data_IF_770126225362
#
_entry.id   IF_770126225362
#
_cell.length_a   1.000
_cell.length_b   1.000
_cell.length_c   1.000
_cell.angle_alpha   90.00
_cell.angle_beta   90.00
_cell.angle_gamma   90.00
#
_symmetry.space_group_name_H-M   'P 1'
#
loop_
_entity.id
_entity.type
_entity.pdbx_description
1 polymer ?
#
# COMPACT_ATOMS: atom_id res chain seq x y z
N UNK A 1 6.72 -2.51 -9.68
CA UNK A 1 6.59 -1.17 -8.93
C UNK A 1 7.58 -0.84 -9.84
N UNK A 2 8.05 0.73 -10.23
CA UNK A 2 9.22 1.21 -10.97
C UNK A 2 10.60 0.92 -9.79
N UNK A 3 11.72 0.61 -10.42
CA UNK A 3 12.52 0.33 -9.54
C UNK A 3 12.47 -1.03 -8.57
N UNK A 4 11.74 -1.84 -7.88
CA UNK A 4 11.64 -3.00 -7.29
C UNK A 4 11.45 -3.83 -7.92
N UNK A 5 12.63 -4.91 -7.61
CA UNK A 5 12.14 -6.48 -8.02
C UNK A 5 12.98 -6.02 -9.34
N UNK A 6 12.76 -7.09 -10.16
CA UNK A 6 12.99 -6.99 -11.60
C UNK A 6 12.86 -5.92 -12.39
N UNK A 7 12.33 -5.18 -12.18
CA UNK A 7 12.18 -3.70 -12.99
C UNK A 7 13.80 -3.19 -13.08
N UNK A 8 14.08 -2.23 -14.10
CA UNK A 8 15.23 -1.48 -14.31
C UNK A 8 15.19 -0.28 -13.54
N UNK A 9 16.51 0.52 -12.93
CA UNK A 9 16.41 1.54 -12.12
C UNK A 9 15.63 2.80 -12.94
N UNK A 10 14.53 3.52 -12.18
CA UNK A 10 14.76 4.49 -12.19
C UNK A 10 15.36 5.37 -12.52
N UNK A 11 15.63 6.64 -14.02
CA UNK A 11 16.45 7.25 -14.20
C UNK A 11 16.42 8.34 -13.87
N UNK A 12 15.06 8.73 -13.33
CA UNK A 12 14.52 10.02 -13.24
C UNK A 12 13.65 9.99 -11.46
N UNK A 13 13.59 10.78 -10.89
CA UNK A 13 12.47 11.01 -9.75
C UNK A 13 10.93 10.59 -10.44
N UNK A 14 10.29 10.12 -9.31
CA UNK A 14 8.47 9.76 -9.93
C UNK A 14 7.93 10.27 -8.82
N UNK A 15 6.28 10.21 -9.32
CA UNK A 15 5.31 10.45 -7.87
C UNK A 15 4.58 8.96 -8.01
N UNK A 16 3.59 9.38 -6.77
CA UNK A 16 2.68 7.94 -6.48
C UNK A 16 1.69 8.12 -8.08
N UNK A 17 1.35 9.45 -8.43
CA UNK A 17 0.44 9.31 -9.54
C UNK A 17 1.45 8.87 -11.07
N UNK A 18 2.73 8.95 -11.38
CA UNK A 18 3.85 8.01 -12.04
C UNK A 18 3.05 6.64 -12.08
N UNK A 19 3.18 6.00 -10.42
CA UNK A 19 2.96 4.46 -10.49
C UNK A 19 1.94 4.41 -11.11
N UNK A 20 0.56 5.01 -10.85
CA UNK A 20 -0.73 5.17 -11.23
C UNK A 20 -1.00 4.62 -12.37
N UNK A 21 -0.52 5.70 -13.15
CA UNK A 21 -0.32 5.78 -14.84
C UNK A 21 0.68 4.63 -15.37
N UNK A 22 0.98 3.73 -14.56
CA UNK A 22 2.02 2.55 -14.50
C UNK A 22 1.25 1.45 -14.90
N UNK A 23 0.30 1.71 -13.34
CA UNK A 23 -0.53 0.68 -12.93
C UNK A 23 -1.81 0.27 -13.88
N UNK A 24 -2.29 1.31 -14.57
CA UNK A 24 -3.38 1.68 -15.81
C UNK A 24 -2.84 0.98 -17.22
N UNK A 25 -1.60 1.47 -17.84
CA UNK A 25 -0.65 1.49 -18.57
C UNK A 25 -0.59 -0.23 -18.76
N UNK A 26 -0.01 -0.95 -17.57
CA UNK A 26 -0.03 -2.39 -17.53
C UNK A 26 -1.74 -3.06 -18.01
N UNK A 27 -2.38 -2.50 -17.56
CA UNK A 27 -3.92 -3.13 -17.79
C UNK A 27 -4.42 -3.18 -19.50
N UNK A 28 -3.32 -2.10 -19.87
CA UNK A 28 -3.82 -1.97 -21.60
C UNK A 28 -2.80 -2.74 -22.08
N UNK A 29 -1.77 -2.91 -21.54
CA UNK A 29 -0.48 -3.53 -22.51
C UNK A 29 -0.99 -5.26 -22.30
N UNK A 30 -1.69 -5.55 -21.45
CA UNK A 30 -2.18 -7.02 -21.32
C UNK A 30 -3.99 -7.67 -21.92
N UNK A 31 -4.56 -6.53 -22.44
CA UNK A 31 -5.52 -6.15 -22.97
C UNK A 31 -6.35 -6.52 -21.40
N UNK A 32 -6.66 -6.19 -20.63
CA UNK A 32 -7.59 -5.90 -19.58
C UNK A 32 -8.08 -4.68 -19.46
N UNK A 33 -9.45 -4.31 -20.07
CA UNK A 33 -10.12 -2.93 -20.10
C UNK A 33 -9.96 -2.84 -18.24
N UNK A 34 -10.21 -3.26 -17.18
CA UNK A 34 -10.76 -2.79 -16.13
C UNK A 34 -10.55 -3.64 -15.41
N UNK A 35 -10.10 -3.84 -13.66
CA UNK A 35 -10.12 -5.22 -13.23
C UNK A 35 -10.73 -4.32 -11.61
N UNK A 36 -10.93 -5.65 -10.66
CA UNK A 36 -10.89 -5.21 -9.42
C UNK A 36 -9.32 -5.02 -8.75
N UNK A 37 -8.92 -3.70 -8.50
CA UNK A 37 -7.47 -3.49 -7.16
C UNK A 37 -7.30 -3.55 -6.34
N UNK A 38 -6.77 -4.29 -5.47
CA UNK A 38 -5.87 -4.35 -4.42
C UNK A 38 -5.04 -3.68 -3.85
N UNK A 39 -4.83 -2.52 -3.50
CA UNK A 39 -3.58 -1.66 -2.77
C UNK A 39 -3.05 -1.91 -1.59
N UNK A 40 -1.96 -2.65 -1.17
CA UNK A 40 -1.47 -2.54 0.09
C UNK A 40 -0.43 -1.46 0.71
N UNK A 41 -0.81 -0.96 1.51
CA UNK A 41 0.42 0.32 1.82
C UNK A 41 0.54 1.42 0.48
N UNK A 42 1.84 1.21 0.36
CA UNK A 42 1.96 2.04 -1.02
C UNK A 42 1.11 1.86 -2.00
N UNK A 43 0.74 0.87 -2.34
CA UNK A 43 -0.25 0.22 -3.06
C UNK A 43 -1.88 0.90 -2.78
N UNK A 44 -2.11 0.73 -1.84
CA UNK A 44 -3.24 1.79 -1.60
C UNK A 44 -3.14 3.47 -2.13
N UNK A 45 -1.84 4.36 -2.13
CA UNK A 45 -1.81 5.78 -2.38
C UNK A 45 -1.82 5.39 -4.03
N UNK A 46 -0.91 4.41 -4.66
CA UNK A 46 -0.92 4.02 -6.38
C UNK A 46 -3.00 3.67 -6.69
N UNK A 47 -3.41 3.09 -5.85
CA UNK A 47 -5.32 3.13 -5.87
C UNK A 47 -5.82 4.18 -6.05
N UNK A 48 -5.51 5.28 -5.22
CA UNK A 48 -6.22 6.32 -5.09
C UNK A 48 -6.44 7.50 -5.92
N UNK A 49 -5.05 7.40 -6.86
CA UNK A 49 -4.40 8.07 -7.75
C UNK A 49 -5.15 7.39 -8.98
N UNK A 50 -5.12 6.07 -9.04
CA UNK A 50 -5.58 5.18 -9.99
C UNK A 50 -6.92 5.45 -10.04
N UNK A 51 -8.07 5.26 -9.21
CA UNK A 51 -9.30 5.52 -9.02
C UNK A 51 -9.74 7.21 -9.56
N UNK A 52 -8.67 8.47 -9.28
CA UNK A 52 -9.02 9.65 -9.84
C UNK A 52 -8.53 9.76 -11.27
N UNK A 53 -7.41 9.18 -11.71
CA UNK A 53 -6.93 9.56 -13.04
C UNK A 53 -7.51 8.71 -14.28
N UNK A 54 -7.91 7.42 -13.30
CA UNK A 54 -7.86 5.95 -14.52
C UNK A 54 -9.77 5.45 -14.01
N UNK A 55 -10.33 5.90 -13.33
CA UNK A 55 -11.70 5.99 -13.21
C UNK A 55 -12.26 4.57 -13.91
N UNK A 56 -12.13 4.30 -14.84
CA UNK A 56 -12.76 3.04 -16.00
C UNK A 56 -12.12 2.21 -15.70
N UNK A 57 -10.61 2.00 -15.52
CA UNK A 57 -9.59 0.64 -15.35
C UNK A 57 -9.94 0.35 -14.17
N UNK A 58 -10.59 0.65 -13.12
CA UNK A 58 -10.62 -0.09 -11.70
C UNK A 58 -12.14 -0.15 -11.73
N UNK A 59 -12.86 -1.14 -11.84
CA UNK A 59 -14.00 -1.90 -11.21
C UNK A 59 -14.57 -2.07 -9.45
N UNK A 60 -13.42 -2.72 -8.62
CA UNK A 60 -13.67 -2.32 -7.78
C UNK A 60 -12.23 -1.94 -6.70
N UNK A 61 -12.28 -1.82 -5.62
CA UNK A 61 -10.83 -1.18 -5.01
C UNK A 61 -11.09 -1.55 -3.67
N UNK A 62 -9.80 -2.40 -2.99
CA UNK A 62 -9.27 -2.42 -2.15
C UNK A 62 -8.36 -1.88 -1.19
N UNK A 63 -8.48 -1.16 0.00
CA UNK A 63 -7.46 -0.47 0.55
C UNK A 63 -7.00 -1.11 1.58
N UNK A 64 -5.76 -1.26 1.51
CA UNK A 64 -5.17 -2.52 2.50
C UNK A 64 -4.01 -1.88 3.20
N UNK A 65 -4.04 -1.83 4.53
CA UNK A 65 -3.25 -1.12 5.33
C UNK A 65 -2.40 -0.50 5.15
N UNK A 66 -3.68 0.64 4.99
CA UNK A 66 -3.26 2.25 4.06
C UNK A 66 -4.11 3.37 4.53
N UNK A 67 -3.95 4.14 3.82
CA UNK A 67 -4.64 5.59 4.46
C UNK A 67 -4.72 6.71 3.38
N UNK A 68 -5.46 7.78 2.96
CA UNK A 68 -5.72 8.34 1.93
C UNK A 68 -4.72 9.76 2.65
N UNK A 69 -4.48 10.16 3.42
CA UNK A 69 -3.78 11.53 3.74
C UNK A 69 -2.35 11.74 3.19
N UNK A 70 -2.10 12.96 2.82
CA UNK A 70 -0.45 13.21 2.82
C UNK A 70 0.03 12.83 4.36
N UNK A 71 2.00 13.05 4.03
CA UNK A 71 2.72 12.80 5.43
C UNK A 71 2.24 14.17 5.95
N UNK A 72 2.23 14.05 7.50
CA UNK A 72 2.77 15.38 7.74
C UNK A 72 3.82 15.85 8.17
N UNK A 73 4.34 16.85 7.95
CA UNK A 73 5.41 17.71 8.58
C UNK A 73 6.83 16.76 8.97
N UNK A 74 6.04 16.32 10.37
CA UNK A 74 6.98 15.59 11.00
C UNK A 74 7.27 13.86 10.15
N UNK A 75 6.25 13.45 9.96
CA UNK A 75 6.17 11.83 8.47
C UNK A 75 7.13 12.52 7.59
N UNK A 76 6.73 13.24 6.88
CA UNK A 76 7.98 13.87 6.26
C UNK A 76 9.15 13.75 6.45
N UNK A 77 9.57 14.75 7.33
CA UNK A 77 11.20 14.78 7.72
C UNK A 77 11.70 13.60 7.90
N UNK A 78 10.96 12.59 8.86
CA UNK A 78 11.39 11.54 9.11
C UNK A 78 11.48 10.70 7.66
N UNK A 79 10.38 10.64 6.78
CA UNK A 79 11.33 9.92 5.62
C UNK A 79 12.49 10.08 4.92
N UNK A 80 13.03 11.75 4.87
CA UNK A 80 14.23 12.24 4.93
C UNK A 80 14.95 11.51 5.47
N UNK A 81 14.86 11.82 5.99
CA UNK A 81 16.52 10.46 7.50
C UNK A 81 16.35 9.27 7.00
N UNK A 82 15.36 8.53 6.97
CA UNK A 82 15.14 7.27 6.60
C UNK A 82 15.87 7.10 5.08
N UNK A 83 15.93 8.09 4.31
CA UNK A 83 16.76 8.21 2.57
C UNK A 83 17.69 8.62 3.17
N UNK A 84 18.36 9.08 3.68
CA UNK A 84 19.92 9.31 3.88
C UNK A 84 20.25 7.62 4.60
N UNK A 85 19.26 7.80 5.33
CA UNK A 85 20.14 6.05 6.24
C UNK A 85 20.47 5.25 5.42
N UNK A 86 18.88 4.63 4.68
CA UNK A 86 19.40 3.63 3.64
C UNK A 86 20.28 4.03 2.41
N UNK A 87 20.62 5.16 2.10
CA UNK A 87 21.51 5.34 1.21
C UNK A 87 23.56 5.70 1.86
N UNK A 88 23.22 5.59 2.90
CA UNK A 88 24.59 5.86 3.80
C UNK A 88 24.50 4.12 4.22
N UNK A 89 24.22 3.26 4.83
CA UNK A 89 23.74 2.01 5.61
C UNK A 89 23.51 0.97 4.30
N UNK A 90 23.00 1.33 3.63
CA UNK A 90 22.21 0.19 2.39
C UNK A 90 20.65 -0.50 3.15
N UNK A 91 20.54 -1.27 1.82
CA UNK A 91 19.29 -1.63 2.21
C UNK A 91 19.05 -3.01 3.01
N UNK A 92 19.83 -3.54 3.59
CA UNK A 92 20.28 -4.61 4.97
C UNK A 92 19.89 -3.87 6.32
N UNK A 93 20.64 -2.45 6.40
CA UNK A 93 20.36 -2.19 7.37
C UNK A 93 19.13 -1.25 7.77
N UNK A 94 18.41 -1.16 6.64
CA UNK A 94 17.01 -0.23 6.56
C UNK A 94 16.09 -1.41 7.07
N UNK A 95 16.12 -2.98 5.89
CA UNK A 95 15.66 -4.00 6.19
C UNK A 95 15.40 -4.35 7.93
N UNK A 96 16.74 -4.38 8.64
CA UNK A 96 16.79 -4.32 10.01
C UNK A 96 15.99 -3.79 11.03
N UNK A 97 15.87 -2.46 10.87
CA UNK A 97 15.17 -1.29 11.63
C UNK A 97 14.00 -1.21 11.23
N UNK A 98 13.73 -1.77 9.95
CA UNK A 98 11.65 -1.64 9.37
C UNK A 98 11.35 -2.93 9.49
N UNK A 99 11.56 -4.28 9.42
CA UNK A 99 11.04 -5.25 9.62
C UNK A 99 10.15 -5.37 10.43
N UNK A 100 10.60 -5.24 11.51
CA UNK A 100 10.07 -5.14 12.98
C UNK A 100 8.79 -4.48 13.69
N UNK A 101 8.89 -3.72 12.38
CA UNK A 101 7.58 -2.49 12.73
C UNK A 101 6.17 -3.22 11.95
N UNK A 102 6.65 -4.21 10.38
CA UNK A 102 5.43 -4.53 9.97
C UNK A 102 4.68 -5.59 10.54
N UNK A 103 4.88 -6.27 11.60
CA UNK A 103 4.29 -7.44 11.74
C UNK A 103 3.55 -7.16 13.28
N UNK A 104 2.83 -7.55 13.92
CA UNK A 104 2.37 -7.51 15.47
C UNK A 104 3.30 -8.18 16.17
N UNK A 105 3.72 -8.17 17.20
CA UNK A 105 4.22 -8.69 18.13
C UNK A 105 4.33 -10.03 18.56
N UNK A 106 3.19 -10.68 18.58
CA UNK A 106 2.43 -11.72 18.75
C UNK A 106 3.31 -12.96 17.63
N UNK A 107 2.78 -12.44 16.54
CA UNK A 107 2.88 -13.01 15.24
C UNK A 107 4.08 -12.84 14.72
N UNK A 108 5.17 -12.05 14.97
CA UNK A 108 6.60 -12.35 14.80
C UNK A 108 7.37 -13.23 15.52
N UNK A 109 6.61 -13.32 16.92
CA UNK A 109 7.34 -14.35 17.90
C UNK A 109 7.06 -15.98 17.44
N UNK A 110 5.87 -16.05 16.81
CA UNK A 110 5.42 -16.99 16.41
C UNK A 110 5.49 -18.17 15.47
N UNK A 111 5.96 -17.14 13.90
CA UNK A 111 6.10 -17.17 12.45
C UNK A 111 7.32 -16.64 12.53
N UNK A 112 8.92 -16.79 12.82
CA UNK A 112 9.76 -15.76 12.53
C UNK A 112 10.14 -16.15 10.67
N UNK A 113 10.07 -17.45 10.26
CA UNK A 113 10.46 -18.24 8.75
C UNK A 113 9.99 -16.35 7.85
N UNK A 114 8.72 -16.36 7.86
CA UNK A 114 7.74 -15.44 7.41
C UNK A 114 8.32 -13.71 7.85
N UNK A 115 8.36 -13.35 8.86
CA UNK A 115 9.73 -12.48 9.29
C UNK A 115 10.55 -12.43 8.16
N UNK A 116 11.60 -13.59 8.30
CA UNK A 116 12.76 -14.08 7.70
C UNK A 116 13.07 -13.41 6.23
N UNK A 117 11.73 -13.98 5.79
CA UNK A 117 11.24 -13.74 4.39
C UNK A 117 11.30 -12.74 3.94
N UNK A 118 10.17 -11.65 4.73
CA UNK A 118 9.94 -10.00 4.68
C UNK A 118 11.23 -9.80 4.64
N UNK A 119 12.31 -9.85 5.45
CA UNK A 119 13.36 -9.17 5.54
C UNK A 119 14.37 -9.52 4.07
N UNK A 120 14.33 -10.89 3.70
CA UNK A 120 15.31 -11.42 2.31
C UNK A 120 15.04 -9.90 1.37
N UNK A 121 13.32 -9.78 1.50
CA UNK A 121 12.72 -9.18 0.30
C UNK A 121 13.34 -7.35 0.14
N UNK A 122 12.69 -7.22 1.15
CA UNK A 122 13.76 -5.67 1.26
C UNK A 122 15.04 -5.49 1.56
N UNK A 123 15.61 -6.12 2.15
CA UNK A 123 17.48 -5.98 2.02
C UNK A 123 18.12 -6.59 0.94
N UNK A 124 17.55 -7.34 0.01
CA UNK A 124 17.58 -7.92 -1.25
C UNK A 124 17.29 -6.15 -2.61
N UNK A 125 17.01 -5.29 -2.10
CA UNK A 125 16.23 -4.11 -2.88
C UNK A 125 17.52 -3.15 -2.56
N UNK A 126 17.27 -2.45 -4.17
CA UNK A 126 18.24 -1.14 -4.48
C UNK A 126 18.34 -0.12 -3.59
N UNK A 127 19.19 0.44 -2.66
CA UNK A 127 19.24 1.72 -1.55
C UNK A 127 18.22 3.30 -2.66
N UNK A 128 19.09 2.93 -3.57
CA UNK A 128 18.42 4.15 -4.61
C UNK A 128 17.51 4.56 -4.79
N UNK A 129 16.38 2.67 -5.11
CA UNK A 129 15.06 2.75 -5.34
C UNK A 129 14.43 3.06 -4.22
N UNK A 130 15.06 2.26 -2.96
CA UNK A 130 14.10 2.64 -1.99
C UNK A 130 13.85 4.33 -1.70
N UNK A 131 15.04 4.60 -1.76
CA UNK A 131 15.11 6.36 -1.40
C UNK A 131 14.17 7.17 -2.22
N UNK A 132 14.02 7.08 -3.46
CA UNK A 132 13.14 7.45 -4.82
C UNK A 132 11.62 6.75 -4.28
N UNK A 133 11.63 5.34 -3.76
CA UNK A 133 10.02 5.32 -3.32
C UNK A 133 9.45 6.22 -1.97
N UNK A 134 10.55 5.97 -0.88
CA UNK A 134 10.39 7.24 0.14
C UNK A 134 9.91 8.56 -0.10
N UNK A 135 10.56 8.51 -1.44
CA UNK A 135 10.73 10.58 -1.79
C UNK A 135 9.67 10.44 -2.31
N UNK A 136 8.71 9.60 -3.06
CA UNK A 136 7.46 9.41 -3.76
C UNK A 136 6.46 9.70 -2.46
N UNK A 137 6.45 9.07 -1.32
CA UNK A 137 5.43 8.54 -0.03
C UNK A 137 5.82 10.15 0.02
N UNK A 138 6.46 10.70 0.24
CA UNK A 138 6.77 11.75 1.28
C UNK A 138 5.96 13.33 0.13
N UNK A 139 6.20 13.04 -1.46
CA UNK A 139 5.64 14.04 -1.98
C UNK A 139 4.02 14.18 -2.44
N UNK A 140 3.68 12.79 -1.82
CA UNK A 140 2.27 12.51 -2.03
C UNK A 140 0.87 13.30 -2.27
N UNK A 141 0.65 13.66 -2.90
CA UNK A 141 -1.07 14.23 -2.71
C UNK A 141 -1.95 13.47 -1.82
N UNK A 142 -2.55 14.71 -1.12
CA UNK A 142 -3.79 14.58 0.21
C UNK A 142 -4.90 14.05 -0.50
N UNK A 143 -5.34 12.81 -0.61
CA UNK A 143 -6.54 12.00 -1.96
C UNK A 143 -7.79 12.65 -1.04
N UNK A 144 -7.68 13.17 0.86
CA UNK A 144 -8.71 13.12 1.46
C UNK A 144 -10.21 14.20 0.62
N UNK A 145 -9.39 15.17 -0.17
CA UNK A 145 -10.23 16.01 -0.44
C UNK A 145 -11.40 15.58 -1.83
N UNK A 146 -10.98 14.09 -2.64
CA UNK A 146 -11.10 13.47 -3.53
C UNK A 146 -12.12 12.20 -3.23
N UNK A 147 -11.70 11.47 -2.03
CA UNK A 147 -12.86 10.36 -1.82
C UNK A 147 -14.07 9.95 -2.41
N UNK A 148 -14.76 11.49 -1.87
CA UNK A 148 -16.36 11.36 -2.36
C UNK A 148 -16.97 11.40 -3.75
N UNK A 149 -15.54 11.58 -4.91
CA UNK A 149 -15.11 10.95 -5.90
C UNK A 149 -15.14 9.95 -6.30
N UNK A 150 -14.96 8.94 -5.63
CA UNK A 150 -14.69 7.89 -5.58
C UNK A 150 -16.35 7.27 -6.18
N UNK A 151 -16.90 6.20 -7.10
CA UNK A 151 -18.06 5.78 -6.92
C UNK A 151 -18.09 3.62 -7.12
N UNK A 152 -16.88 3.51 -7.62
CA UNK A 152 -16.45 1.99 -7.27
C UNK A 152 -16.63 1.41 -5.62
N UNK A 153 -17.18 0.06 -5.49
CA UNK A 153 -17.30 -0.49 -4.81
C UNK A 153 -15.68 -0.78 -4.16
N UNK A 154 -16.03 -0.60 -2.77
CA UNK A 154 -14.26 -0.47 -1.98
C UNK A 154 -14.56 -1.13 -0.64
N UNK A 155 -13.45 -1.50 -0.43
CA UNK A 155 -13.26 -2.12 1.08
C UNK A 155 -11.81 -1.38 1.50
N UNK A 156 -12.15 -1.20 2.57
CA UNK A 156 -11.15 -0.85 3.60
C UNK A 156 -10.64 -2.01 4.77
N UNK A 157 -9.33 -2.93 4.39
CA UNK A 157 -8.82 -3.75 5.27
C UNK A 157 -7.71 -3.75 6.18
N UNK A 158 -7.38 -3.56 7.26
CA UNK A 158 -6.07 -3.28 8.21
C UNK A 158 -5.88 -4.38 9.38
N UNK A 159 -4.76 -3.62 10.10
CA UNK A 159 -4.67 -4.89 11.64
C UNK A 159 -4.63 -3.59 12.50
N UNK A 160 -5.58 -3.65 13.81
CA UNK A 160 -6.17 -2.67 15.09
C UNK A 160 -4.55 -2.57 15.47
N UNK A 161 -3.68 -3.68 15.12
CA UNK A 161 -1.70 -3.09 15.88
C UNK A 161 -1.11 -2.69 14.82
N UNK A 162 -1.59 -2.38 13.73
CA UNK A 162 -0.70 -1.08 12.78
C UNK A 162 -0.20 -0.58 13.10
N UNK A 163 1.24 -0.25 13.40
CA UNK A 163 2.67 0.67 13.60
C UNK A 163 2.71 1.55 12.70
N UNK A 164 1.92 1.55 11.24
CA UNK A 164 2.75 2.08 10.40
C UNK A 164 1.29 2.98 10.27
N UNK A 165 0.34 2.55 10.08
CA UNK A 165 -1.33 3.23 9.54
C UNK A 165 -1.90 3.44 10.69
N UNK A 166 -2.42 3.89 11.43
CA UNK A 166 -3.53 3.53 12.36
C UNK A 166 -4.59 3.58 12.03
N UNK A 167 -5.48 2.73 12.75
CA UNK A 167 -7.04 2.40 12.54
C UNK A 167 -7.72 3.83 12.45
N UNK A 168 -7.73 5.00 13.10
CA UNK A 168 -8.33 5.78 12.85
C UNK A 168 -7.77 6.60 10.93
N UNK A 169 -6.86 6.40 10.90
CA UNK A 169 -6.10 6.89 9.47
C UNK A 169 -7.10 5.86 8.08
N UNK A 170 -7.15 4.66 8.56
CA UNK A 170 -8.05 3.96 8.34
C UNK A 170 -9.53 4.07 7.54
N UNK A 171 -10.22 4.39 9.26
CA UNK A 171 -11.94 4.70 9.15
C UNK A 171 -11.90 6.15 8.56
N UNK A 172 -10.90 6.87 8.37
CA UNK A 172 -11.28 8.41 7.58
C UNK A 172 -11.04 7.94 6.27
N UNK A 173 -10.14 7.13 5.77
CA UNK A 173 -10.45 7.20 4.40
C UNK A 173 -11.54 6.36 4.51
N UNK A 174 -11.84 5.05 5.11
CA UNK A 174 -13.66 4.32 5.24
C UNK A 174 -14.19 5.54 4.47
N UNK A 175 -14.79 6.30 5.89
CA UNK A 175 -15.66 7.51 5.90
C UNK A 175 -16.23 8.14 4.73
N UNK A 176 -14.63 9.02 4.01
CA UNK A 176 -14.58 9.29 3.01
C UNK A 176 -15.16 9.04 1.61
N UNK A 177 -15.17 7.80 1.42
CA UNK A 177 -15.82 6.74 0.42
C UNK A 177 -17.02 6.87 0.32
N UNK A 178 -17.69 6.75 -0.79
CA UNK A 178 -19.37 6.78 -0.40
C UNK A 178 -19.74 5.23 -0.83
N UNK A 179 -19.35 4.06 -1.16
CA UNK A 179 -19.81 3.12 -1.03
C UNK A 179 -18.37 1.94 -0.38
N UNK A 180 -18.24 2.13 0.85
CA UNK A 180 -17.13 1.43 1.84
C UNK A 180 -17.44 0.58 3.01
N UNK A 181 -17.00 -0.79 2.64
CA UNK A 181 -17.19 -1.56 4.03
C UNK A 181 -15.73 -1.15 4.88
N UNK A 182 -15.56 -2.07 5.82
CA UNK A 182 -14.22 -1.68 6.70
C UNK A 182 -13.80 -2.84 7.54
N UNK A 183 -12.73 -3.63 7.48
CA UNK A 183 -12.67 -4.60 8.10
C UNK A 183 -11.32 -4.13 9.28
N UNK A 184 -11.45 -4.16 10.33
CA UNK A 184 -10.24 -4.18 11.67
C UNK A 184 -10.17 -4.93 12.20
N UNK A 185 -8.69 -5.77 11.96
CA UNK A 185 -8.29 -7.34 12.47
C UNK A 185 -7.60 -6.91 13.39
N UNK A 186 -8.55 -7.62 14.96
CA UNK A 186 -7.97 -7.67 15.91
C UNK A 186 -6.43 -8.26 15.87
N UNK A 187 -4.98 -7.78 16.96
CA UNK A 187 -4.05 -8.55 17.17
C UNK A 187 -3.26 -8.41 15.77
N UNK A 188 -3.54 -7.81 14.87
CA UNK A 188 -3.02 -7.88 13.35
C UNK A 188 -2.00 -6.74 13.38
N UNK A 189 -0.98 -6.58 12.87
CA UNK A 189 0.15 -5.41 12.50
C UNK A 189 0.15 -5.37 10.86
N UNK A 190 0.96 -4.17 10.23
CA UNK A 190 0.75 -4.05 9.05
C UNK A 190 0.93 -4.76 8.01
N UNK A 191 1.20 -5.91 8.16
CA UNK A 191 1.20 -7.11 6.69
C UNK A 191 -0.07 -7.93 7.62
N UNK A 192 -1.12 -7.18 6.86
CA UNK A 192 -2.38 -7.63 7.36
C UNK A 192 -2.47 -9.33 6.59
N UNK A 193 -2.53 -9.11 5.01
CA UNK A 193 -2.17 -9.82 3.97
C UNK A 193 -1.51 -11.61 4.32
N UNK A 194 -0.51 -11.35 5.70
CA UNK A 194 0.36 -12.42 5.89
C UNK A 194 -0.27 -12.79 7.20
N UNK A 195 -0.41 -11.64 7.97
CA UNK A 195 -0.59 -12.53 9.27
C UNK A 195 -1.90 -12.55 9.43
N UNK A 196 -3.15 -12.38 8.82
CA UNK A 196 -4.27 -13.20 8.90
C UNK A 196 -4.94 -13.31 7.03
N UNK A 197 -4.64 -13.73 6.29
CA UNK A 197 -5.04 -13.77 5.02
C UNK A 197 -5.90 -14.82 4.71
N UNK A 198 -6.41 -15.45 5.37
CA UNK A 198 -8.35 -15.97 5.14
C UNK A 198 -9.25 -14.70 5.45
N UNK A 199 -8.94 -14.06 6.21
CA UNK A 199 -10.02 -12.78 6.23
C UNK A 199 -9.40 -11.58 5.27
N UNK A 200 -8.29 -11.29 5.05
CA UNK A 200 -8.31 -10.61 4.05
C UNK A 200 -8.89 -11.14 2.73
N UNK A 201 -8.96 -12.46 2.46
CA UNK A 201 -9.15 -13.27 1.18
C UNK A 201 -10.96 -13.05 1.52
N UNK A 202 -11.29 -13.16 2.28
CA UNK A 202 -12.72 -13.52 2.57
C UNK A 202 -13.36 -11.96 2.53
N UNK A 203 -12.77 -10.56 2.57
CA UNK A 203 -13.23 -9.47 2.09
C UNK A 203 -12.88 -9.32 0.67
N UNK A 204 -11.90 -9.54 0.22
CA UNK A 204 -11.55 -9.24 -1.43
C UNK A 204 -12.54 -9.94 -2.16
N UNK A 205 -13.66 -11.43 -1.31
CA UNK A 205 -14.41 -12.01 -2.13
C UNK A 205 -15.28 -11.49 -2.14
N UNK A 206 -15.53 -11.00 -0.94
CA UNK A 206 -16.93 -9.76 -0.70
C UNK A 206 -17.18 -8.79 -1.62
N UNK A 207 -16.05 -8.16 -1.58
CA UNK A 207 -16.32 -6.77 -2.61
C UNK A 207 -16.49 -7.34 -3.66
N UNK A 208 -15.81 -8.44 -4.49
CA UNK A 208 -15.90 -9.21 -5.84
C UNK A 208 -17.21 -9.33 -5.77
N UNK A 209 -18.17 -10.14 -5.14
CA UNK A 209 -19.68 -10.50 -5.20
C UNK A 209 -20.13 -8.99 -5.41
N UNK A 210 -20.05 -7.68 -4.19
CA UNK A 210 -20.64 -6.55 -4.47
C UNK A 210 -20.12 -6.15 -5.97
N UNK A 211 -18.97 -6.26 -6.50
CA UNK A 211 -19.05 -5.47 -7.62
C UNK A 211 -19.65 -6.36 -9.04
N UNK A 212 -20.19 -7.48 -8.89
CA UNK A 212 -20.72 -8.08 -9.78
C UNK A 212 -19.52 -8.75 -10.64
N UNK A 213 -18.33 -9.20 -10.07
CA UNK A 213 -16.87 -9.96 -10.65
C UNK A 213 -16.96 -11.46 -9.96
N UNK A 214 -18.26 -11.75 -9.12
CA UNK A 214 -18.40 -13.18 -9.01
C UNK A 214 -19.21 -13.40 -9.15
N UNK A 215 -20.10 -14.94 -9.73
CA UNK A 215 -21.34 -15.49 -10.33
C UNK A 215 -21.03 -16.97 -9.24
#
# INVERSE_FOLDING_TARGET
LRGLGKTEDPIQPFSVADMADDAAALLEAIDIPAAAVAGFSLGGYILAQMLIRHPLKVRAAAFVSTQAGADTAERAEARVKTMRYVIDEGAKAFAEAFVPQLFSPTYAAAHPDEVGQTYEVISGQRPNSIAMLLDAMRQREDMTPYLDKINQPCVVIGGEGDALVSSLAMRNLQEGLSDCKIELIERVGHMSTVEAPDKVSFELDQLMQRAGMWM
#
